data_IF_746524489127
#
_entry.id   IF_746524489127
#
_cell.length_a   1.000
_cell.length_b   1.000
_cell.length_c   1.000
_cell.angle_alpha   90.00
_cell.angle_beta   90.00
_cell.angle_gamma   90.00
#
_symmetry.space_group_name_H-M   'P 1'
#
loop_
_entity.id
_entity.type
_entity.pdbx_description
1 polymer ?
#
# COMPACT_ATOMS: atom_id res chain seq x y z
N UNK A 1 3.15 -14.99 8.91
CA UNK A 1 4.52 -14.00 8.73
C UNK A 1 2.80 -12.76 8.87
N UNK A 2 3.31 -11.87 9.60
CA UNK A 2 1.73 -11.17 9.40
C UNK A 2 2.19 -9.79 8.44
N UNK A 3 1.30 -9.67 7.23
CA UNK A 3 1.38 -8.65 6.63
C UNK A 3 1.89 -7.32 7.29
N UNK A 4 1.50 -7.21 8.50
CA UNK A 4 1.92 -5.90 8.94
C UNK A 4 3.80 -5.80 9.31
N UNK A 5 4.13 -6.90 9.05
CA UNK A 5 5.54 -6.38 9.31
C UNK A 5 6.44 -6.53 7.89
N UNK A 6 5.77 -6.66 6.91
CA UNK A 6 6.51 -6.78 5.36
C UNK A 6 6.60 -5.17 4.86
N UNK A 7 7.77 -5.33 4.36
CA UNK A 7 8.00 -3.94 3.68
C UNK A 7 6.84 -3.52 2.23
N UNK A 8 6.43 -2.20 2.69
CA UNK A 8 5.14 -2.16 1.68
C UNK A 8 5.30 -2.40 0.24
N UNK A 9 6.37 -1.70 -0.37
CA UNK A 9 6.95 -2.59 -1.50
C UNK A 9 6.83 -3.41 -1.88
N UNK A 10 7.26 -4.66 -1.21
CA UNK A 10 6.99 -5.86 -1.69
C UNK A 10 5.84 -6.53 -1.22
N UNK A 11 4.70 -6.01 -0.64
CA UNK A 11 3.66 -5.77 -0.80
C UNK A 11 2.94 -5.71 -2.03
N UNK A 12 2.75 -4.94 -2.30
CA UNK A 12 2.78 -3.92 -3.82
C UNK A 12 3.38 -4.60 -5.16
N UNK A 13 4.36 -5.06 -5.25
CA UNK A 13 4.81 -6.11 -5.51
C UNK A 13 4.46 -7.64 -5.83
N UNK A 14 3.87 -8.11 -5.34
CA UNK A 14 3.21 -9.45 -4.74
C UNK A 14 2.19 -9.37 -5.21
N UNK A 15 1.37 -8.45 -4.97
CA UNK A 15 0.04 -7.87 -5.51
C UNK A 15 -0.09 -7.76 -6.91
N UNK A 16 0.68 -7.21 -8.09
CA UNK A 16 1.04 -7.25 -8.80
C UNK A 16 1.26 -8.44 -9.74
N UNK A 17 2.34 -8.65 -9.24
CA UNK A 17 2.33 -10.56 -9.43
C UNK A 17 0.79 -11.14 -9.63
N UNK A 18 0.20 -11.18 -8.58
CA UNK A 18 -1.14 -12.02 -8.33
C UNK A 18 -2.27 -11.62 -9.03
N UNK A 19 -2.68 -10.08 -9.35
CA UNK A 19 -3.14 -9.58 -10.47
C UNK A 19 -2.76 -10.46 -11.63
N UNK A 20 -1.36 -9.87 -12.42
CA UNK A 20 -0.64 -10.25 -13.74
C UNK A 20 -1.05 -12.12 -13.49
N UNK A 21 -1.03 -12.74 -12.86
CA UNK A 21 -1.11 -14.08 -13.64
C UNK A 21 -2.59 -14.51 -13.07
N UNK A 22 -3.30 -14.01 -12.67
CA UNK A 22 -4.59 -14.25 -12.46
C UNK A 22 -5.35 -13.57 -14.52
N UNK A 23 -5.04 -12.53 -14.29
CA UNK A 23 -5.82 -11.38 -15.40
C UNK A 23 -4.99 -11.78 -17.01
N UNK A 24 -3.54 -12.00 -16.55
CA UNK A 24 -2.76 -12.31 -18.23
C UNK A 24 -3.04 -11.37 -18.92
N UNK A 25 -2.61 -9.97 -18.75
CA UNK A 25 -2.69 -9.22 -19.90
C UNK A 25 -1.75 -8.81 -20.89
N UNK A 26 -1.63 -8.65 -22.09
CA UNK A 26 -1.11 -8.21 -22.78
C UNK A 26 0.34 -6.69 -22.33
N UNK A 27 -0.51 -6.22 -21.70
CA UNK A 27 0.46 -4.71 -21.34
C UNK A 27 -0.57 -4.36 -20.22
N UNK A 28 0.81 -4.07 -19.12
CA UNK A 28 0.52 -3.53 -17.71
C UNK A 28 0.85 -2.15 -17.74
N UNK A 29 0.59 -1.16 -17.18
CA UNK A 29 0.30 -0.05 -16.58
C UNK A 29 0.34 0.38 -15.66
N UNK A 30 1.61 0.38 -14.55
CA UNK A 30 1.77 0.62 -13.09
C UNK A 30 2.45 2.10 -12.79
N UNK A 31 1.38 3.42 -11.96
CA UNK A 31 2.02 4.28 -11.33
C UNK A 31 3.14 3.66 -10.52
N UNK A 32 4.19 4.15 -10.61
CA UNK A 32 5.56 3.92 -9.63
C UNK A 32 5.42 3.85 -8.63
N UNK A 33 5.51 2.71 -7.58
CA UNK A 33 5.51 2.54 -6.24
C UNK A 33 6.95 2.79 -5.85
N UNK A 34 8.18 3.28 -6.60
CA UNK A 34 9.65 3.58 -6.29
C UNK A 34 10.01 5.35 -7.35
N UNK A 35 11.09 5.40 -6.80
CA UNK A 35 11.58 6.41 -7.56
C UNK A 35 12.07 5.95 -9.08
N UNK A 36 12.28 6.63 -9.88
CA UNK A 36 12.76 6.44 -11.26
C UNK A 36 13.97 4.85 -11.73
N UNK A 37 14.95 5.48 -10.66
CA UNK A 37 16.08 4.96 -10.61
C UNK A 37 16.08 3.15 -10.66
N UNK A 38 14.72 3.01 -9.63
CA UNK A 38 14.32 1.65 -9.21
C UNK A 38 13.44 1.04 -9.90
N UNK A 39 12.61 1.88 -10.95
CA UNK A 39 11.79 1.13 -12.41
C UNK A 39 12.20 -0.09 -13.19
N UNK A 40 13.71 -0.10 -13.01
CA UNK A 40 14.74 -1.36 -13.89
C UNK A 40 14.58 -2.40 -13.27
N UNK A 41 14.72 -2.37 -11.90
CA UNK A 41 15.02 -3.33 -10.58
C UNK A 41 13.67 -3.83 -10.59
N UNK A 42 12.86 -3.20 -10.14
CA UNK A 42 11.23 -3.64 -10.44
C UNK A 42 10.28 -4.24 -11.21
N UNK A 43 10.94 -3.74 -12.25
CA UNK A 43 10.49 -4.17 -13.99
C UNK A 43 11.16 -6.11 -13.97
N UNK A 44 12.38 -6.40 -13.67
CA UNK A 44 13.39 -7.26 -13.62
C UNK A 44 12.79 -8.09 -12.74
N UNK A 45 12.45 -7.48 -11.34
CA UNK A 45 11.56 -8.69 -10.74
C UNK A 45 10.05 -9.27 -10.64
N UNK A 46 9.35 -8.65 -11.28
CA UNK A 46 8.28 -8.50 -11.85
C UNK A 46 7.80 -9.40 -12.97
N UNK A 47 9.58 -9.51 -13.77
CA UNK A 47 8.92 -10.40 -14.68
C UNK A 47 9.78 -11.52 -14.46
N UNK A 48 10.42 -11.91 -13.57
CA UNK A 48 11.36 -13.31 -13.38
C UNK A 48 10.53 -13.70 -12.73
N UNK A 49 9.41 -12.93 -11.56
CA UNK A 49 8.60 -14.20 -10.73
C UNK A 49 7.22 -14.45 -11.70
N UNK A 50 6.73 -13.94 -12.80
CA UNK A 50 6.01 -14.21 -13.94
C UNK A 50 6.54 -15.26 -14.67
N UNK A 51 7.71 -15.32 -15.20
CA UNK A 51 8.36 -16.55 -15.76
C UNK A 51 8.46 -17.94 -14.74
N UNK A 52 8.98 -17.45 -13.98
CA UNK A 52 8.76 -18.28 -12.29
C UNK A 52 8.05 -19.14 -12.57
N UNK A 53 6.28 -18.50 -12.67
CA UNK A 53 4.76 -18.93 -12.44
C UNK A 53 4.90 -19.48 -13.48
N UNK A 54 5.22 -19.78 -14.65
CA UNK A 54 5.36 -20.21 -16.14
C UNK A 54 4.64 -19.58 -16.73
N UNK A 55 4.43 -18.07 -16.94
CA UNK A 55 3.51 -16.88 -17.15
C UNK A 55 4.32 -16.23 -18.34
N UNK A 56 3.51 -15.67 -19.42
CA UNK A 56 4.06 -15.13 -20.09
C UNK A 56 4.39 -13.48 -19.86
N UNK A 57 5.31 -12.78 -19.82
CA UNK A 57 5.70 -11.77 -19.06
C UNK A 57 5.10 -10.75 -20.46
N UNK A 58 4.32 -9.76 -19.77
CA UNK A 58 3.44 -8.68 -20.55
C UNK A 58 4.17 -7.39 -20.92
N UNK A 59 3.95 -6.53 -21.61
CA UNK A 59 4.52 -5.26 -21.94
C UNK A 59 4.35 -4.38 -20.87
N UNK A 60 5.52 -3.77 -19.99
CA UNK A 60 5.29 -3.04 -18.62
C UNK A 60 5.93 -1.17 -19.41
N UNK A 61 4.92 -0.53 -18.60
CA UNK A 61 4.57 0.88 -18.76
C UNK A 61 4.81 1.02 -17.60
N UNK A 62 5.98 1.55 -16.69
CA UNK A 62 6.14 1.99 -15.59
C UNK A 62 6.47 3.45 -15.10
N UNK A 63 5.91 4.43 -14.58
CA UNK A 63 6.14 5.40 -14.52
C UNK A 63 5.75 6.24 -13.19
N UNK A 64 6.60 7.77 -12.84
CA UNK A 64 5.70 8.06 -11.58
C UNK A 64 4.49 9.16 -12.00
N UNK A 65 3.57 8.98 -11.53
CA UNK A 65 2.16 9.71 -12.25
C UNK A 65 1.35 9.13 -12.62
N UNK A 66 1.61 7.67 -13.48
CA UNK A 66 0.80 6.97 -14.84
C UNK A 66 -0.84 7.14 -13.99
N UNK A 67 -0.81 7.48 -13.14
CA UNK A 67 -2.62 7.68 -13.15
C UNK A 67 -2.97 9.45 -13.34
N UNK A 68 -1.80 9.87 -13.49
CA UNK A 68 -2.55 11.04 -14.48
C UNK A 68 -2.35 11.43 -15.55
N UNK A 69 -1.32 10.42 -16.17
CA UNK A 69 -1.06 10.57 -17.97
C UNK A 69 -1.73 9.36 -18.84
N UNK A 70 -2.31 8.04 -17.84
CA UNK A 70 -3.15 6.69 -18.62
C UNK A 70 -4.53 7.24 -18.06
N UNK A 71 -5.54 6.91 -18.77
CA UNK A 71 -6.63 6.96 -18.02
C UNK A 71 -7.41 6.34 -17.40
N UNK A 72 -6.87 4.67 -17.92
CA UNK A 72 -7.25 3.04 -17.09
C UNK A 72 -6.57 2.99 -16.13
N UNK A 73 -5.18 3.75 -15.82
CA UNK A 73 -4.39 3.72 -14.56
C UNK A 73 -5.22 4.85 -13.59
N UNK A 74 -5.59 5.97 -14.17
CA UNK A 74 -6.73 6.84 -13.28
C UNK A 74 -7.33 6.04 -12.67
N UNK A 75 -8.37 5.59 -13.42
CA UNK A 75 -9.81 4.56 -13.31
C UNK A 75 -9.40 3.57 -12.07
N UNK A 76 -8.24 3.00 -12.42
CA UNK A 76 -8.01 1.79 -11.88
C UNK A 76 -7.57 2.62 -10.06
N UNK A 77 -6.98 3.77 -9.61
CA UNK A 77 -6.79 4.22 -8.73
C UNK A 77 -7.85 4.90 -8.11
N UNK A 78 -9.14 5.67 -8.85
CA UNK A 78 -10.12 5.80 -8.13
C UNK A 78 -10.76 4.77 -7.20
N UNK A 79 -11.05 3.49 -7.84
CA UNK A 79 -11.91 2.26 -7.83
C UNK A 79 -11.05 1.85 -6.22
N UNK A 80 -9.50 1.51 -6.39
CA UNK A 80 -8.83 1.38 -5.34
C UNK A 80 -9.05 2.32 -3.60
N UNK A 81 -9.30 3.02 -4.06
CA UNK A 81 -9.60 4.55 -3.08
C UNK A 81 -10.85 4.01 -2.74
N UNK A 82 -11.96 4.13 -3.63
CA UNK A 82 -13.27 3.89 -3.00
C UNK A 82 -13.44 2.52 -2.48
N UNK A 83 -12.37 1.40 -2.58
CA UNK A 83 -12.75 0.40 -1.68
C UNK A 83 -12.16 0.22 -0.74
N UNK A 84 -10.52 0.90 -0.46
CA UNK A 84 -10.02 1.04 0.41
C UNK A 84 -10.59 2.30 1.58
N UNK A 85 -11.63 3.00 1.45
CA UNK A 85 -12.09 3.82 1.92
C UNK A 85 -13.26 3.16 2.69
N UNK A 86 -14.29 2.51 1.71
CA UNK A 86 -15.40 1.16 2.20
C UNK A 86 -14.82 0.33 3.64
N UNK A 87 -13.79 0.03 3.54
CA UNK A 87 -12.90 -0.88 3.97
C UNK A 87 -12.34 -0.02 5.34
N UNK A 88 -12.09 1.29 5.48
CA UNK A 88 -11.75 2.13 6.45
C UNK A 88 -13.16 2.33 7.27
N UNK A 89 -14.55 2.60 6.69
CA UNK A 89 -15.40 2.93 7.48
C UNK A 89 -16.05 1.86 7.94
N UNK A 90 -15.61 0.46 7.55
CA UNK A 90 -16.36 -0.36 8.59
C UNK A 90 -15.66 -0.70 9.71
N UNK A 91 -14.08 -0.04 10.00
CA UNK A 91 -13.52 0.30 11.57
C UNK A 91 -14.27 1.35 12.40
N UNK A 92 -15.83 2.00 11.68
CA UNK A 92 -15.98 2.87 12.76
C UNK A 92 -15.29 4.20 12.71
N UNK A 93 -15.67 5.15 13.39
CA UNK A 93 -15.14 6.74 13.08
C UNK A 93 -13.69 6.93 13.29
N UNK A 94 -12.47 6.02 12.27
CA UNK A 94 -11.02 6.07 12.88
C UNK A 94 -10.90 7.28 11.74
N UNK A 95 -11.54 7.97 11.20
CA UNK A 95 -11.18 9.02 10.14
C UNK A 95 -10.32 8.06 8.65
N UNK A 96 -10.25 9.07 7.77
CA UNK A 96 -9.14 8.67 6.48
C UNK A 96 -8.07 7.43 6.75
N UNK A 97 -7.55 7.32 7.79
CA UNK A 97 -7.18 5.78 7.63
C UNK A 97 -5.61 6.87 7.59
N UNK A 98 -5.23 8.07 6.82
CA UNK A 98 -3.80 8.80 6.68
C UNK A 98 -3.32 9.35 7.86
N UNK A 99 -1.82 9.00 7.91
CA UNK A 99 -1.20 9.41 9.35
C UNK A 99 -1.15 11.21 9.39
N UNK A 100 -1.55 12.09 8.16
CA UNK A 100 -1.92 12.86 8.28
C UNK A 100 -3.38 14.18 8.74
N UNK A 101 -4.07 12.58 8.75
CA UNK A 101 -5.56 12.97 9.41
C UNK A 101 -5.66 13.61 10.99
N UNK A 102 -6.28 14.07 12.07
CA UNK A 102 -5.86 14.75 13.50
C UNK A 102 -7.26 13.37 13.75
N UNK A 103 -8.33 12.60 13.16
CA UNK A 103 -8.91 11.91 13.80
C UNK A 103 -8.32 10.53 13.91
N UNK A 104 -7.66 10.19 12.47
CA UNK A 104 -6.57 8.95 12.63
C UNK A 104 -5.92 8.92 13.50
N UNK A 105 -5.55 10.33 14.07
CA UNK A 105 -4.15 10.01 14.47
C UNK A 105 -4.81 10.48 16.32
N UNK A 106 -5.79 10.65 16.48
CA UNK A 106 -6.67 10.60 17.50
C UNK A 106 -7.06 9.06 18.19
N UNK A 107 -7.41 8.36 16.90
CA UNK A 107 -8.10 7.15 16.83
C UNK A 107 -6.73 6.17 17.69
N UNK A 108 -5.43 6.22 16.85
CA UNK A 108 -4.35 5.47 17.56
C UNK A 108 -3.88 5.87 18.51
N UNK A 109 -3.81 7.23 18.78
CA UNK A 109 -3.38 7.48 20.18
C UNK A 109 -4.02 6.97 21.67
N UNK A 110 -5.56 6.56 21.24
CA UNK A 110 -6.22 6.10 21.80
C UNK A 110 -5.99 4.44 22.78
N UNK A 111 -5.63 4.12 21.55
CA UNK A 111 -5.00 2.44 21.64
C UNK A 111 -3.46 2.61 22.95
N UNK A 112 -2.55 3.54 22.17
CA UNK A 112 -1.37 3.77 22.81
C UNK A 112 -1.51 3.91 24.26
N UNK A 113 -2.40 4.75 24.66
CA UNK A 113 -2.77 5.28 25.94
C UNK A 113 -3.60 4.22 26.89
N UNK A 114 -4.41 3.22 26.40
CA UNK A 114 -5.12 2.50 27.38
C UNK A 114 -3.78 0.97 27.33
N UNK A 115 -2.88 1.18 26.51
CA UNK A 115 -1.84 -0.13 26.36
C UNK A 115 -2.67 -1.27 25.64
N UNK A 116 -3.57 -0.80 24.45
CA UNK A 116 -3.98 -1.84 24.23
C UNK A 116 -3.37 -2.60 22.51
N UNK A 117 -3.28 -3.37 22.54
CA UNK A 117 -2.72 -4.16 20.71
C UNK A 117 -3.69 -3.15 19.69
N UNK A 118 -3.10 -2.57 18.96
CA UNK A 118 -3.49 -2.08 17.73
C UNK A 118 -4.53 -3.54 17.01
N UNK A 119 -5.44 -2.61 16.19
CA UNK A 119 -6.37 -3.43 15.18
C UNK A 119 -5.27 -4.09 14.24
N UNK A 120 -5.23 -5.47 13.12
CA UNK A 120 -4.82 -5.60 12.40
C UNK A 120 -4.62 -5.17 11.52
N UNK A 121 -5.40 -4.10 10.91
CA UNK A 121 -5.33 -3.41 9.71
C UNK A 121 -4.37 -2.40 10.00
N UNK A 122 -3.84 -2.03 11.16
CA UNK A 122 -2.93 -0.97 11.78
C UNK A 122 -1.28 -1.67 11.17
N UNK A 123 -0.77 -0.80 10.73
CA UNK A 123 0.72 -0.82 9.91
C UNK A 123 2.11 -0.25 11.61
N UNK A 124 1.77 -1.59 12.40
CA UNK A 124 2.91 -0.75 13.68
C UNK A 124 4.22 -0.85 13.55
N UNK A 125 4.41 -0.70 12.27
CA UNK A 125 5.85 -0.28 12.09
C UNK A 125 6.08 0.70 11.41
N UNK A 126 5.25 1.67 10.92
CA UNK A 126 5.18 2.79 10.19
C UNK A 126 5.57 3.66 11.02
N UNK A 127 6.27 4.80 10.86
CA UNK A 127 7.13 5.89 11.74
C UNK A 127 6.24 6.34 12.43
N UNK A 128 5.17 6.68 12.10
CA UNK A 128 4.10 7.56 12.50
C UNK A 128 3.63 6.96 13.76
N UNK A 129 3.56 6.02 13.98
CA UNK A 129 3.09 5.05 15.38
C UNK A 129 4.35 5.27 16.65
N UNK A 130 5.75 5.35 16.12
CA UNK A 130 6.42 5.82 16.84
C UNK A 130 6.54 6.91 17.35
N UNK A 131 6.48 7.79 16.36
CA UNK A 131 6.34 9.40 16.76
C UNK A 131 4.95 9.54 17.73
N UNK A 132 3.82 8.71 17.34
CA UNK A 132 2.63 9.17 18.40
C UNK A 132 3.21 8.29 19.77
N UNK A 133 3.72 7.45 20.14
CA UNK A 133 4.09 6.63 21.51
C UNK A 133 5.40 7.98 21.93
N UNK A 134 5.90 8.33 21.25
CA UNK A 134 7.22 9.12 21.92
C UNK A 134 6.49 10.70 22.28
N UNK A 135 5.11 11.09 21.57
CA UNK A 135 4.80 11.91 22.09
C UNK A 135 3.68 11.67 23.64
N UNK A 136 3.03 10.75 23.42
CA UNK A 136 2.31 10.13 24.87
C UNK A 136 3.46 9.73 25.99
N UNK A 137 4.33 9.84 25.93
CA UNK A 137 5.58 9.69 26.90
C UNK A 137 5.83 10.94 27.19
N UNK A 138 5.64 12.01 26.75
CA UNK A 138 6.03 13.32 27.18
C UNK A 138 4.82 14.17 27.78
N UNK A 139 3.62 13.55 27.54
CA UNK A 139 2.38 14.35 27.73
C UNK A 139 2.21 13.87 28.78
N UNK A 140 2.08 12.63 29.45
CA UNK A 140 1.98 12.05 31.22
C UNK A 140 2.77 12.07 31.99
#
# INVERSE_FOLDING_TARGET
MCIRDRNINALEEAAFVAIILQTRPDHVIIDAPCNPRGIPALTTRLSEEIRAAGCAVPRFTIEPKADANFPHCGAASIFAKVDRDATIAQLGPVGSGYPSDPVTRSWLTGFIARGEPFPACVRTRWGTIDNLRQQTLFDA
#
